data_IF_263549682524
#
_entry.id   IF_263549682524
#
_cell.length_a   1.000
_cell.length_b   1.000
_cell.length_c   1.000
_cell.angle_alpha   90.00
_cell.angle_beta   90.00
_cell.angle_gamma   90.00
#
_symmetry.space_group_name_H-M   'P 1'
#
loop_
_entity.id
_entity.type
_entity.pdbx_description
1 polymer ?
#
# COMPACT_ATOMS: atom_id res chain seq x y z
N UNK A 1 24.11 0.57 31.24
CA UNK A 1 24.23 0.26 29.90
C UNK A 1 22.90 0.83 29.13
N UNK A 2 23.01 1.99 28.54
CA UNK A 2 22.02 2.60 27.92
C UNK A 2 21.46 1.82 26.32
N UNK A 3 20.03 1.12 26.58
CA UNK A 3 19.71 -0.04 25.44
C UNK A 3 19.67 1.76 24.46
N UNK A 4 20.43 0.99 23.28
CA UNK A 4 19.83 1.68 21.75
C UNK A 4 18.48 1.34 21.50
N UNK A 5 17.17 2.05 21.96
CA UNK A 5 15.56 1.85 21.34
C UNK A 5 15.92 2.38 19.98
N UNK A 6 16.77 1.45 18.97
CA UNK A 6 16.72 1.44 17.92
C UNK A 6 15.03 1.66 17.22
N UNK A 7 14.94 3.24 17.09
CA UNK A 7 13.99 3.50 16.36
C UNK A 7 13.28 3.18 15.39
N UNK A 8 12.84 2.19 15.40
CA UNK A 8 12.51 0.98 14.11
C UNK A 8 12.40 2.09 12.98
N UNK A 9 13.42 2.23 12.33
CA UNK A 9 12.69 3.58 11.14
C UNK A 9 11.71 3.46 9.98
N UNK A 10 10.40 2.94 10.25
CA UNK A 10 9.40 2.16 9.39
C UNK A 10 9.44 2.95 7.94
N UNK A 11 10.44 1.86 7.13
CA UNK A 11 10.77 2.08 5.49
C UNK A 11 8.77 2.34 5.00
N UNK A 12 8.90 2.84 3.28
CA UNK A 12 7.84 2.47 2.91
C UNK A 12 7.75 0.58 2.43
N UNK A 13 8.61 0.19 2.37
CA UNK A 13 8.45 -1.56 2.15
C UNK A 13 7.58 -2.07 3.69
N UNK A 14 8.48 -1.37 4.79
CA UNK A 14 7.43 -2.25 5.72
C UNK A 14 6.21 -2.15 5.39
N UNK A 15 5.56 -0.86 5.67
CA UNK A 15 4.32 -0.33 5.14
C UNK A 15 3.18 -1.20 4.48
N UNK A 16 4.21 -1.12 3.04
CA UNK A 16 3.39 -2.07 1.74
C UNK A 16 3.53 -3.52 2.59
N UNK A 17 4.35 -4.40 2.96
CA UNK A 17 4.35 -5.05 3.32
C UNK A 17 3.17 -5.68 4.63
N UNK A 18 3.68 -5.04 5.59
CA UNK A 18 1.87 -4.80 5.93
C UNK A 18 1.00 -4.66 5.63
N UNK A 19 0.14 -3.89 4.84
CA UNK A 19 -0.50 -4.05 4.10
C UNK A 19 -1.04 -4.62 3.33
N UNK A 20 -0.06 -5.74 2.66
CA UNK A 20 -0.19 -6.80 1.56
C UNK A 20 -0.77 -7.99 2.81
N UNK A 21 0.30 -8.15 4.06
CA UNK A 21 -0.34 -8.94 4.97
C UNK A 21 -2.09 -8.93 5.04
N UNK A 22 -2.32 -8.05 5.82
CA UNK A 22 -3.54 -7.38 6.41
C UNK A 22 -4.70 -7.91 5.23
N UNK A 23 -4.23 -7.84 3.60
CA UNK A 23 -4.77 -8.28 2.77
C UNK A 23 -5.22 -9.36 2.65
N UNK A 24 -3.82 -10.03 2.68
CA UNK A 24 -3.94 -11.27 2.36
C UNK A 24 -4.70 -12.26 3.46
N UNK A 25 -4.66 -11.89 4.79
CA UNK A 25 -5.22 -12.19 5.73
C UNK A 25 -6.76 -12.32 5.65
N UNK A 26 -6.85 -11.16 4.50
CA UNK A 26 -9.06 -10.99 4.84
C UNK A 26 -9.29 -11.87 3.87
N UNK A 27 -8.41 -12.07 2.31
CA UNK A 27 -8.70 -12.82 1.20
C UNK A 27 -8.97 -13.92 1.68
N UNK A 28 -7.80 -14.73 2.37
CA UNK A 28 -7.78 -16.25 2.86
C UNK A 28 -9.33 -16.41 3.81
N UNK A 29 -9.44 -15.13 4.74
CA UNK A 29 -10.73 -15.94 5.55
C UNK A 29 -12.51 -15.74 4.38
N UNK A 30 -12.14 -14.71 3.59
CA UNK A 30 -13.59 -14.54 2.23
C UNK A 30 -13.52 -15.68 1.88
N UNK A 31 -12.63 -16.53 1.39
CA UNK A 31 -12.37 -17.49 1.03
C UNK A 31 -12.84 -18.91 1.53
N UNK A 32 -12.56 -18.94 3.00
CA UNK A 32 -13.14 -20.12 3.99
C UNK A 32 -14.09 -19.72 4.37
N UNK A 33 -14.67 -18.47 4.24
CA UNK A 33 -16.23 -18.11 4.63
C UNK A 33 -17.18 -18.62 3.66
N UNK A 34 -16.70 -18.58 1.98
CA UNK A 34 -17.94 -19.47 1.26
C UNK A 34 -18.30 -20.65 1.70
N UNK A 35 -17.32 -21.60 1.81
CA UNK A 35 -17.34 -23.10 1.82
C UNK A 35 -17.40 -23.21 3.77
N UNK A 36 -17.87 -22.64 4.21
CA UNK A 36 -17.75 -23.03 5.90
C UNK A 36 -19.33 -22.67 6.58
N UNK A 37 -19.52 -23.79 7.14
CA UNK A 37 -21.24 -23.35 8.22
C UNK A 37 -20.93 -22.68 9.37
N UNK A 38 -19.56 -22.27 9.78
CA UNK A 38 -19.73 -21.31 11.17
C UNK A 38 -20.07 -19.55 10.74
N UNK A 39 -21.05 -19.40 9.97
CA UNK A 39 -21.22 -18.03 9.13
C UNK A 39 -20.91 -16.56 10.08
N UNK A 40 -22.25 -17.12 11.47
CA UNK A 40 -22.40 -16.48 12.38
C UNK A 40 -21.27 -16.25 13.15
N UNK A 41 -20.05 -16.89 13.81
CA UNK A 41 -19.09 -16.48 14.27
C UNK A 41 -17.86 -15.88 13.63
N UNK A 42 -17.93 -16.15 12.42
CA UNK A 42 -17.02 -14.90 11.69
C UNK A 42 -16.45 -14.07 10.88
N UNK A 43 -18.18 -13.43 11.00
CA UNK A 43 -18.58 -12.22 10.53
C UNK A 43 -17.87 -10.73 11.53
N UNK A 44 -17.68 -11.46 12.92
CA UNK A 44 -16.93 -9.68 13.49
C UNK A 44 -15.19 -10.44 13.36
N UNK A 45 -15.03 -11.30 12.97
CA UNK A 45 -13.51 -11.75 12.54
C UNK A 45 -12.99 -10.98 10.78
N UNK A 46 -14.18 -10.58 10.42
CA UNK A 46 -13.84 -10.27 8.76
C UNK A 46 -14.27 -8.86 9.08
N UNK A 47 -14.88 -8.35 10.03
CA UNK A 47 -15.11 -6.75 10.08
C UNK A 47 -13.61 -6.48 10.16
N UNK A 48 -13.14 -6.95 11.61
CA UNK A 48 -11.73 -6.82 11.94
C UNK A 48 -10.81 -7.29 10.95
N UNK A 49 -11.00 -7.88 10.30
CA UNK A 49 -9.74 -8.03 9.18
C UNK A 49 -9.73 -6.96 7.92
N UNK A 50 -10.73 -6.68 7.63
CA UNK A 50 -11.29 -4.81 6.53
C UNK A 50 -10.83 -4.15 7.97
N UNK A 51 -11.19 -3.88 9.23
CA UNK A 51 -10.88 -2.57 9.77
C UNK A 51 -8.89 -2.59 9.70
N UNK A 52 -8.50 -3.69 10.39
CA UNK A 52 -6.81 -3.67 10.13
C UNK A 52 -6.72 -3.67 8.60
N UNK A 53 -7.07 -3.95 7.41
CA UNK A 53 -6.36 -3.85 6.24
C UNK A 53 -6.78 -1.95 5.97
N UNK A 54 -7.65 -1.26 6.08
CA UNK A 54 -8.04 -0.34 5.88
C UNK A 54 -6.95 0.57 6.72
N UNK A 55 -7.29 0.36 8.32
CA UNK A 55 -6.24 0.87 9.43
C UNK A 55 -4.73 0.95 8.84
N UNK A 56 -3.80 -0.12 8.23
CA UNK A 56 -2.69 -0.56 7.10
C UNK A 56 -2.44 0.98 6.17
N UNK A 57 -3.41 0.76 5.42
CA UNK A 57 -3.63 1.90 4.03
C UNK A 57 -3.85 2.89 4.37
N UNK A 58 -4.51 3.34 5.77
CA UNK A 58 -4.58 4.49 5.76
C UNK A 58 -3.03 4.91 6.21
N UNK A 59 -2.61 4.31 7.20
CA UNK A 59 -1.24 4.38 7.53
C UNK A 59 -0.10 4.86 6.18
N UNK A 60 -0.08 4.15 5.10
CA UNK A 60 0.96 4.50 4.27
C UNK A 60 0.25 4.99 3.72
N UNK A 61 -0.62 5.64 3.33
CA UNK A 61 -1.47 7.00 2.68
C UNK A 61 -0.88 7.77 3.79
N UNK A 62 -0.64 8.50 4.89
CA UNK A 62 0.48 9.59 5.76
C UNK A 62 1.98 9.27 5.81
N UNK A 63 2.11 8.10 5.60
CA UNK A 63 3.62 8.12 5.36
C UNK A 63 4.45 8.61 4.41
N UNK A 64 4.99 9.97 4.91
CA UNK A 64 6.01 10.35 3.52
C UNK A 64 7.10 9.67 3.70
N UNK A 65 7.46 9.40 2.65
CA UNK A 65 8.66 8.75 1.84
C UNK A 65 9.94 9.73 2.07
N UNK A 66 11.16 8.96 2.94
CA UNK A 66 12.32 9.48 2.92
C UNK A 66 12.90 9.73 1.88
N UNK A 67 12.93 8.64 1.20
CA UNK A 67 13.54 9.22 -0.56
C UNK A 67 13.36 9.02 -1.38
N UNK A 68 13.57 9.05 -3.05
CA UNK A 68 13.05 8.97 -4.33
C UNK A 68 12.70 7.31 -4.42
N UNK A 69 13.49 6.37 -4.22
CA UNK A 69 13.06 5.59 -4.14
C UNK A 69 12.22 4.99 -3.09
N UNK A 70 12.30 5.07 -1.94
CA UNK A 70 11.05 5.31 -1.21
C UNK A 70 9.32 5.58 -1.70
N UNK A 71 9.45 6.79 -2.30
CA UNK A 71 8.13 7.65 -3.33
C UNK A 71 7.93 7.02 -3.99
N UNK A 72 8.78 6.53 -4.94
CA UNK A 72 8.84 5.52 -6.14
C UNK A 72 7.98 3.97 -5.81
N UNK A 73 8.51 3.83 -5.07
CA UNK A 73 7.38 2.29 -3.96
C UNK A 73 6.14 2.82 -3.36
N UNK A 74 6.09 3.78 -3.15
CA UNK A 74 4.87 3.66 -2.84
C UNK A 74 3.49 4.56 -3.80
N UNK A 75 4.15 4.78 -4.84
CA UNK A 75 3.33 5.70 -5.70
C UNK A 75 3.09 4.25 -6.68
N UNK A 76 3.98 3.25 -7.27
CA UNK A 76 3.95 2.34 -7.78
C UNK A 76 2.75 1.01 -6.54
N UNK A 77 2.76 1.05 -5.48
CA UNK A 77 1.79 0.15 -5.21
C UNK A 77 0.58 0.88 -4.78
N UNK A 78 0.57 1.92 -4.58
CA UNK A 78 -0.88 2.68 -4.66
C UNK A 78 -1.73 2.83 -6.06
N UNK A 79 -0.92 2.81 -7.09
CA UNK A 79 -1.52 2.66 -8.52
C UNK A 79 -2.08 1.14 -8.21
N UNK A 80 -1.36 0.28 -7.37
CA UNK A 80 -1.85 -1.45 -7.74
C UNK A 80 -2.75 -1.46 -6.92
N UNK A 81 -2.81 -1.35 -5.49
CA UNK A 81 -4.03 -0.97 -4.62
C UNK A 81 -5.37 -0.74 -5.40
N UNK A 82 -5.14 0.40 -6.11
CA UNK A 82 -6.69 1.22 -6.42
C UNK A 82 -6.63 0.36 -7.57
N UNK A 83 -6.19 0.00 -8.49
CA UNK A 83 -6.34 -0.90 -9.56
C UNK A 83 -6.97 -2.21 -9.22
N UNK A 84 -6.06 -2.72 -8.11
CA UNK A 84 -7.20 -3.98 -7.80
C UNK A 84 -8.55 -3.79 -6.79
N UNK A 85 -8.43 -3.14 -6.36
CA UNK A 85 -10.11 -2.95 -5.32
C UNK A 85 -9.94 -1.24 -5.44
N UNK A 86 -11.05 -1.01 -6.52
CA UNK A 86 -11.58 0.68 -6.79
C UNK A 86 -12.75 1.07 -5.72
N UNK A 87 -13.09 0.16 -5.44
CA UNK A 87 -14.53 0.42 -4.11
C UNK A 87 -13.65 0.69 -2.93
N UNK A 88 -12.29 0.57 -2.42
CA UNK A 88 -11.72 0.47 -1.14
C UNK A 88 -10.93 1.94 -1.22
N UNK A 89 -11.00 2.72 -2.77
CA UNK A 89 -9.60 4.22 -2.82
C UNK A 89 -11.26 5.12 -2.47
N UNK A 90 -11.25 6.11 -1.41
CA UNK A 90 -11.53 7.14 -1.20
C UNK A 90 -10.76 8.37 -1.22
N UNK A 91 -11.65 9.35 -2.30
CA UNK A 91 -10.83 10.32 -2.55
C UNK A 91 -9.95 10.66 -1.66
N UNK A 92 -10.33 11.13 -0.73
CA UNK A 92 -9.68 11.71 0.67
C UNK A 92 -8.06 11.32 0.48
N UNK A 93 -7.94 10.17 0.73
CA UNK A 93 -6.59 9.08 1.16
C UNK A 93 -6.12 9.51 -0.06
N UNK A 94 -6.40 9.45 -1.43
CA UNK A 94 -5.82 9.39 -2.47
C UNK A 94 -5.04 10.99 -2.41
N UNK A 95 -5.98 12.48 -2.21
CA UNK A 95 -5.25 13.59 -2.51
C UNK A 95 -3.87 13.48 -1.25
N UNK A 96 -4.32 13.04 -0.17
CA UNK A 96 -3.33 13.03 0.85
C UNK A 96 -2.20 12.27 0.58
N UNK A 97 -2.25 11.26 -0.05
CA UNK A 97 -0.88 9.98 -0.77
C UNK A 97 -0.43 11.14 -1.55
N UNK A 98 -1.05 12.04 -2.84
CA UNK A 98 -0.58 12.60 -3.68
C UNK A 98 0.16 13.80 -3.38
N UNK A 99 -0.25 14.59 -1.75
CA UNK A 99 0.57 15.40 -1.04
C UNK A 99 1.94 14.97 -0.65
N UNK A 100 2.11 13.72 -0.01
CA UNK A 100 2.94 13.16 0.81
C UNK A 100 4.28 12.84 -0.90
N UNK A 101 3.58 12.87 -1.76
CA UNK A 101 4.70 12.29 -2.68
C UNK A 101 4.77 13.79 -3.97
N UNK A 102 4.54 15.59 -3.29
CA UNK A 102 4.68 16.23 -4.62
C UNK A 102 6.66 16.43 -3.89
N UNK A 103 7.14 16.57 -2.86
CA UNK A 103 8.22 16.57 -2.99
C UNK A 103 9.16 15.86 -3.81
N UNK A 104 8.80 14.74 -4.60
CA UNK A 104 9.85 13.90 -5.39
C UNK A 104 9.49 13.99 -6.69
N UNK A 105 7.85 15.01 -6.98
CA UNK A 105 7.18 14.95 -8.02
C UNK A 105 8.05 14.99 -9.80
N UNK A 106 9.51 15.76 -9.77
CA UNK A 106 10.18 15.63 -10.64
C UNK A 106 10.94 14.25 -10.89
N UNK A 107 11.55 14.20 -9.59
CA UNK A 107 11.98 12.53 -9.76
C UNK A 107 11.62 11.41 -10.27
N UNK A 108 9.95 11.51 -9.59
CA UNK A 108 8.87 10.47 -10.29
C UNK A 108 8.77 10.67 -11.44
N UNK A 109 8.46 12.24 -12.02
CA UNK A 109 8.50 11.96 -13.44
C UNK A 109 9.61 11.62 -14.30
N UNK A 110 10.87 12.03 -14.26
CA UNK A 110 12.00 11.46 -14.67
C UNK A 110 11.73 10.21 -14.62
N UNK A 111 11.91 9.08 -13.77
CA UNK A 111 11.55 7.65 -13.79
C UNK A 111 10.79 7.49 -14.56
N UNK A 112 9.68 7.97 -14.53
CA UNK A 112 8.82 7.55 -15.30
C UNK A 112 8.42 7.61 -16.60
N UNK A 113 9.14 8.65 -17.36
CA UNK A 113 9.39 9.13 -18.60
C UNK A 113 10.59 8.30 -19.14
N UNK A 114 11.77 8.15 -18.12
CA UNK A 114 12.82 6.93 -18.72
C UNK A 114 12.22 5.68 -19.10
N UNK A 115 10.83 5.42 -18.52
CA UNK A 115 10.43 3.81 -18.95
C UNK A 115 10.03 3.82 -20.30
N UNK A 116 9.28 5.30 -20.76
CA UNK A 116 8.51 5.15 -21.64
C UNK A 116 9.71 4.77 -22.99
N UNK A 117 10.82 6.03 -22.68
CA UNK A 117 11.98 5.69 -23.81
C UNK A 117 11.94 4.13 -23.94
N UNK A 118 12.73 3.76 -22.97
CA UNK A 118 12.98 2.34 -23.25
C UNK A 118 12.10 0.96 -23.95
N UNK A 119 10.59 1.51 -23.90
CA UNK A 119 10.00 0.87 -24.76
C UNK A 119 9.75 1.33 -26.01
N UNK A 120 9.71 2.07 -26.37
CA UNK A 120 9.96 2.71 -27.78
C UNK A 120 11.41 1.99 -28.04
N UNK A 121 12.60 2.40 -27.76
CA UNK A 121 14.15 1.70 -28.01
C UNK A 121 14.01 0.11 -28.15
N UNK A 122 12.95 -0.71 -28.03
CA UNK A 122 13.08 -1.87 -28.64
C UNK A 122 12.71 -2.11 -29.98
N UNK A 123 14.12 -2.34 -30.76
CA UNK A 123 13.44 -2.49 -32.09
C UNK A 123 12.38 -4.00 -32.86
N UNK A 124 11.51 -4.11 -33.07
CA UNK A 124 10.81 -5.70 -33.74
C UNK A 124 11.92 -6.12 -34.68
#
# INVERSE_FOLDING_TARGET
MMGSLFRHRRTMSWSIARHKRARQGRVTAEEEQSSSAWKLMRDPALIFLRWREKRALSKLIVLAPANADEARQKLVYLIAAIVADPATSDAIGIVDAIKTLKPFEGTLAHCLNRRRNRFNDSPL
#
